data_IF_283701420098
#
_entry.id   IF_283701420098
#
_cell.length_a   1.000
_cell.length_b   1.000
_cell.length_c   1.000
_cell.angle_alpha   90.00
_cell.angle_beta   90.00
_cell.angle_gamma   90.00
#
_symmetry.space_group_name_H-M   'P 1'
#
loop_
_entity.id
_entity.type
_entity.pdbx_description
1 polymer ?
#
# COMPACT_ATOMS: atom_id res chain seq x y z
N UNK A 1 3.88 -27.39 -10.36
CA UNK A 1 3.03 -25.99 -10.33
C UNK A 1 2.21 -25.73 -9.36
N UNK A 2 3.06 -24.99 -8.41
CA UNK A 2 1.40 -24.87 -6.80
C UNK A 2 0.54 -23.71 -7.44
N UNK A 3 -0.18 -24.01 -7.61
CA UNK A 3 -1.40 -23.38 -7.86
C UNK A 3 -1.63 -22.49 -6.41
N UNK A 4 -1.58 -21.38 -7.02
CA UNK A 4 -1.79 -19.35 -6.44
C UNK A 4 -3.16 -19.63 -5.79
N UNK A 5 -3.32 -19.71 -4.62
CA UNK A 5 -4.79 -19.85 -4.38
C UNK A 5 -5.51 -18.19 -4.50
N UNK A 6 -6.39 -17.84 -5.36
CA UNK A 6 -6.58 -16.29 -5.32
C UNK A 6 -7.30 -15.71 -4.35
N UNK A 7 -7.34 -16.52 -3.53
CA UNK A 7 -7.85 -15.57 -2.04
C UNK A 7 -6.83 -15.99 -0.88
N UNK A 8 -5.60 -16.37 -1.44
CA UNK A 8 -4.26 -16.10 -0.53
C UNK A 8 -3.86 -14.76 0.05
N UNK A 9 -4.26 -13.86 -0.99
CA UNK A 9 -4.48 -12.58 -0.74
C UNK A 9 -4.97 -12.29 0.57
N UNK A 10 -6.09 -12.37 0.82
CA UNK A 10 -7.20 -12.06 1.65
C UNK A 10 -5.97 -12.69 3.21
N UNK A 11 -5.77 -13.88 3.46
CA UNK A 11 -4.78 -14.04 4.22
C UNK A 11 -3.53 -13.24 4.51
N UNK A 12 -3.73 -12.17 5.11
CA UNK A 12 -2.62 -11.17 5.63
C UNK A 12 -1.33 -12.16 6.23
N UNK A 13 -0.47 -12.94 5.97
CA UNK A 13 0.16 -13.73 7.15
C UNK A 13 1.41 -12.55 6.90
N UNK A 14 1.50 -11.36 6.35
CA UNK A 14 2.88 -10.85 6.81
C UNK A 14 2.41 -9.33 7.70
N UNK A 15 3.11 -8.67 8.70
CA UNK A 15 2.78 -8.12 9.43
C UNK A 15 2.86 -6.47 8.60
N UNK A 16 3.45 -6.47 7.33
CA UNK A 16 3.69 -5.06 6.45
C UNK A 16 1.92 -5.05 5.77
N UNK A 17 2.28 -6.02 5.08
CA UNK A 17 0.10 -6.50 4.88
C UNK A 17 -0.92 -5.93 5.42
N UNK A 18 -0.97 -6.67 7.32
CA UNK A 18 -1.53 -6.54 7.58
C UNK A 18 -1.80 -4.55 8.12
N UNK A 19 -0.61 -4.20 8.25
CA UNK A 19 -0.46 -2.60 8.40
C UNK A 19 -1.27 -1.63 7.47
N UNK A 20 -0.63 -1.97 6.46
CA UNK A 20 -1.32 -1.36 5.33
C UNK A 20 -2.50 -1.48 5.27
N UNK A 21 -3.21 -2.78 5.24
CA UNK A 21 -4.38 -2.98 5.48
C UNK A 21 -5.32 -2.46 6.38
N UNK A 22 -4.90 -2.01 7.67
CA UNK A 22 -5.31 -1.08 8.78
C UNK A 22 -5.94 0.01 8.05
N UNK A 23 -4.45 0.78 7.74
CA UNK A 23 -4.38 2.22 7.47
C UNK A 23 -5.86 2.07 5.96
N UNK A 24 -6.04 0.87 5.31
CA UNK A 24 -6.33 1.53 4.23
C UNK A 24 -8.07 1.68 4.33
N UNK A 25 -8.11 0.46 5.89
CA UNK A 25 -9.27 0.52 5.97
C UNK A 25 -9.98 1.07 6.86
N UNK A 26 -8.84 1.97 7.83
CA UNK A 26 -9.09 3.42 8.46
C UNK A 26 -9.63 5.06 7.76
N UNK A 27 -8.92 4.74 6.85
CA UNK A 27 -9.19 5.74 5.50
C UNK A 27 -10.24 5.80 5.41
N UNK A 28 -10.96 4.81 4.39
CA UNK A 28 -12.49 4.64 3.93
C UNK A 28 -13.32 4.27 5.15
N UNK A 29 -13.05 4.50 6.93
CA UNK A 29 -14.20 4.64 7.41
C UNK A 29 -13.95 6.24 7.90
N UNK A 30 -13.09 7.22 8.05
CA UNK A 30 -12.78 8.12 8.07
C UNK A 30 -13.36 8.91 6.86
N UNK A 31 -13.51 8.81 5.64
CA UNK A 31 -13.99 9.42 4.67
C UNK A 31 -15.37 9.27 4.65
N UNK A 32 -16.09 7.87 5.33
CA UNK A 32 -17.57 7.96 5.07
C UNK A 32 -18.08 8.48 6.27
N UNK A 33 -17.38 8.54 7.36
CA UNK A 33 -17.81 9.68 8.49
C UNK A 33 -17.76 10.84 8.12
N UNK A 34 -16.48 11.62 7.43
CA UNK A 34 -16.80 13.23 6.66
C UNK A 34 -17.78 13.25 5.68
N UNK A 35 -17.99 11.92 4.59
CA UNK A 35 -19.34 12.34 3.92
C UNK A 35 -20.56 12.44 4.24
N UNK A 36 -20.59 11.38 5.75
CA UNK A 36 -21.89 11.38 6.80
C UNK A 36 -22.23 12.66 7.18
N UNK A 37 -20.73 13.26 7.50
CA UNK A 37 -21.41 14.94 8.59
C UNK A 37 -21.42 15.63 7.31
N UNK A 38 -21.31 15.75 6.33
CA UNK A 38 -20.90 16.73 5.12
C UNK A 38 -22.75 16.48 4.85
N UNK A 39 -23.65 15.34 4.85
CA UNK A 39 -24.80 15.27 4.29
C UNK A 39 -25.59 15.90 5.56
N UNK A 40 -25.44 15.42 6.78
CA UNK A 40 -25.50 15.90 7.59
C UNK A 40 -26.23 17.46 8.27
N UNK A 41 -24.85 18.18 7.75
CA UNK A 41 -24.82 19.72 7.54
C UNK A 41 -25.58 20.31 6.65
N UNK A 42 -25.85 19.48 5.70
CA UNK A 42 -26.47 20.04 4.28
C UNK A 42 -28.00 19.99 4.84
N UNK A 43 -28.55 18.27 4.98
CA UNK A 43 -29.98 18.31 5.74
C UNK A 43 -29.74 19.71 6.24
N UNK A 44 -29.04 19.87 7.67
CA UNK A 44 -29.59 20.65 8.52
C UNK A 44 -29.57 22.39 7.86
N UNK A 45 -28.77 22.69 7.04
CA UNK A 45 -29.09 23.92 6.29
C UNK A 45 -30.15 23.79 5.54
N UNK A 46 -30.65 22.96 4.43
CA UNK A 46 -31.62 22.90 3.64
C UNK A 46 -33.17 23.33 4.75
N UNK A 47 -33.13 22.36 5.78
CA UNK A 47 -34.00 22.22 6.75
C UNK A 47 -34.87 23.85 6.95
N UNK A 48 -33.56 24.50 7.44
CA UNK A 48 -33.75 25.82 8.15
C UNK A 48 -34.10 27.01 7.04
N UNK A 49 -33.30 26.68 5.83
CA UNK A 49 -33.95 27.16 4.50
C UNK A 49 -35.20 27.67 4.21
N UNK A 50 -36.03 26.31 4.30
CA UNK A 50 -37.09 25.91 3.85
C UNK A 50 -38.26 26.29 5.19
N UNK A 51 -37.79 25.80 6.34
CA UNK A 51 -38.53 26.67 7.40
C UNK A 51 -38.56 28.22 7.49
N UNK A 52 -37.31 29.30 7.05
CA UNK A 52 -37.46 30.29 6.91
C UNK A 52 -38.52 31.34 5.74
N UNK A 53 -38.38 30.27 4.64
CA UNK A 53 -39.12 30.75 3.08
C UNK A 53 -40.34 30.08 4.06
N UNK A 54 -41.07 29.29 4.62
CA UNK A 54 -42.86 28.98 5.14
C UNK A 54 -42.91 30.12 5.86
N UNK A 55 -42.41 30.98 6.82
CA UNK A 55 -42.68 31.76 8.01
C UNK A 55 -42.64 32.99 6.85
N UNK A 56 -42.21 33.33 5.62
CA UNK A 56 -42.27 34.70 5.38
C UNK A 56 -43.62 35.08 3.90
N UNK A 57 -44.46 33.29 4.09
CA UNK A 57 -45.20 33.59 3.01
C UNK A 57 -46.65 33.67 3.79
N UNK A 58 -47.39 34.52 3.40
CA UNK A 58 -48.72 34.86 4.45
C UNK A 58 -50.12 33.78 3.66
N UNK A 59 -50.79 33.04 4.86
CA UNK A 59 -51.76 32.53 4.49
C UNK A 59 -51.58 31.02 3.57
N UNK A 60 -50.47 30.18 4.37
CA UNK A 60 -50.41 28.65 3.86
C UNK A 60 -49.56 27.91 4.27
N UNK A 61 -49.99 28.04 5.43
CA UNK A 61 -49.63 27.38 6.95
C UNK A 61 -49.25 25.62 6.61
N UNK A 62 -50.52 25.08 5.45
CA UNK A 62 -50.14 23.74 5.98
C UNK A 62 -49.59 23.12 4.28
N UNK A 63 -49.74 23.75 3.28
CA UNK A 63 -49.88 23.02 1.81
C UNK A 63 -47.86 22.90 1.77
N UNK A 64 -47.24 24.06 2.58
CA UNK A 64 -45.95 24.27 1.95
C UNK A 64 -44.99 23.23 2.87
N UNK A 65 -45.01 23.02 3.88
CA UNK A 65 -44.47 22.09 5.25
C UNK A 65 -44.59 20.49 4.37
N UNK A 66 -45.52 20.46 3.91
CA UNK A 66 -45.92 18.74 2.94
C UNK A 66 -44.88 18.17 1.97
N UNK A 67 -44.97 19.85 1.44
CA UNK A 67 -43.93 19.59 -0.57
C UNK A 67 -42.67 19.79 0.67
N UNK A 68 -42.44 20.27 1.16
CA UNK A 68 -40.95 20.78 2.11
C UNK A 68 -41.19 19.03 2.87
N UNK A 69 -41.77 18.66 3.29
CA UNK A 69 -41.24 17.18 4.04
C UNK A 69 -40.67 16.18 2.69
N UNK A 70 -41.37 16.22 1.66
CA UNK A 70 -42.07 15.12 0.43
C UNK A 70 -40.60 15.56 -0.14
N UNK A 71 -40.39 17.14 -0.51
CA UNK A 71 -38.33 17.70 -0.99
C UNK A 71 -37.39 17.03 0.10
N UNK A 72 -37.41 17.32 1.43
CA UNK A 72 -36.29 16.74 1.87
C UNK A 72 -36.47 15.31 2.37
N UNK A 73 -37.43 14.25 2.34
CA UNK A 73 -37.38 12.72 2.23
C UNK A 73 -37.00 12.67 0.64
N UNK A 74 -36.89 13.20 -0.49
CA UNK A 74 -36.47 12.97 -1.68
C UNK A 74 -34.93 13.12 -1.90
N UNK A 75 -34.43 14.51 -1.16
CA UNK A 75 -33.17 14.68 -1.35
C UNK A 75 -32.60 13.69 0.43
N UNK A 76 -33.02 13.32 0.91
CA UNK A 76 -32.08 12.24 1.82
C UNK A 76 -32.32 10.80 1.16
N UNK A 77 -32.99 10.57 0.11
CA UNK A 77 -33.28 9.19 -0.21
C UNK A 77 -31.80 9.02 -1.35
N UNK A 78 -31.69 10.39 -2.55
CA UNK A 78 -30.98 10.82 -3.45
C UNK A 78 -29.09 10.59 -2.69
N UNK A 79 -29.23 11.11 -1.43
CA UNK A 79 -27.90 11.26 -0.98
C UNK A 79 -27.41 9.56 -0.37
N UNK A 80 -28.41 8.57 0.46
CA UNK A 80 -27.88 7.68 0.63
C UNK A 80 -27.49 6.99 -0.56
N UNK A 81 -28.05 7.10 -1.55
CA UNK A 81 -27.88 6.39 -3.19
C UNK A 81 -26.45 7.06 -3.22
N UNK A 82 -26.24 8.29 -3.21
CA UNK A 82 -24.75 8.87 -3.74
C UNK A 82 -24.02 7.98 -2.48
N UNK A 83 -24.02 7.77 -1.47
CA UNK A 83 -23.19 7.03 -0.26
C UNK A 83 -23.00 5.65 -0.66
N UNK A 84 -23.93 5.49 -0.88
CA UNK A 84 -23.41 3.61 -1.08
C UNK A 84 -22.88 3.69 -2.25
N UNK A 85 -23.49 4.15 -3.11
CA UNK A 85 -22.12 4.49 -4.63
C UNK A 85 -21.01 5.10 -4.05
N UNK A 86 -20.38 5.90 -3.48
CA UNK A 86 -19.24 6.44 -3.11
C UNK A 86 -18.07 5.24 -2.53
N UNK A 87 -19.41 4.68 -1.15
CA UNK A 87 -18.39 3.05 -0.51
C UNK A 87 -17.86 2.21 -1.44
N UNK A 88 -19.12 2.29 -2.24
CA UNK A 88 -18.22 1.02 -3.32
C UNK A 88 -17.25 1.62 -3.91
N UNK A 89 -17.25 1.85 -4.47
CA UNK A 89 -16.15 3.34 -5.61
C UNK A 89 -15.02 3.11 -4.80
N UNK A 90 -14.83 3.50 -3.51
CA UNK A 90 -14.20 3.13 -2.84
C UNK A 90 -13.60 2.21 -2.00
N UNK A 91 -14.15 1.35 -1.81
CA UNK A 91 -13.87 -0.29 -1.47
C UNK A 91 -13.37 -0.45 -2.99
N UNK A 92 -13.68 -0.40 -4.06
CA UNK A 92 -12.94 -1.32 -5.23
C UNK A 92 -11.52 -0.61 -5.51
N UNK A 93 -11.27 0.93 -5.43
CA UNK A 93 -10.18 1.57 -4.85
C UNK A 93 -8.85 1.32 -4.16
N UNK A 94 -9.60 0.83 -2.86
CA UNK A 94 -8.81 -0.05 -1.93
C UNK A 94 -8.16 -1.10 -2.18
N UNK A 95 -9.37 -2.04 -2.96
CA UNK A 95 -8.90 -3.67 -3.60
C UNK A 95 -7.94 -2.86 -4.47
N UNK A 96 -7.67 -2.57 -5.47
CA UNK A 96 -6.81 -2.38 -6.48
C UNK A 96 -5.96 -2.06 -5.53
N UNK A 97 -5.47 -0.96 -5.04
CA UNK A 97 -4.23 -0.61 -4.41
C UNK A 97 -3.88 -1.37 -3.52
N UNK A 98 -4.34 -2.12 -2.51
CA UNK A 98 -3.96 -3.37 -1.78
C UNK A 98 -3.24 -4.06 -2.68
N UNK A 99 -3.85 -4.43 -3.66
CA UNK A 99 -3.46 -5.71 -4.66
C UNK A 99 -2.02 -4.49 -5.42
N UNK A 100 -2.02 -3.74 -5.70
CA UNK A 100 -0.53 -2.92 -6.24
C UNK A 100 0.27 -3.15 -5.20
N UNK A 101 -0.07 -2.69 -3.83
CA UNK A 101 0.91 -2.55 -2.88
C UNK A 101 1.80 -3.98 -2.31
N UNK A 102 0.94 -5.06 -2.15
CA UNK A 102 0.86 -6.31 -2.35
C UNK A 102 1.93 -6.73 -2.93
N UNK A 103 1.99 -6.59 -4.45
CA UNK A 103 2.82 -7.51 -5.32
C UNK A 103 3.54 -6.25 -5.76
N UNK A 104 3.77 -4.76 -6.12
CA UNK A 104 4.70 -4.41 -6.71
C UNK A 104 5.77 -3.82 -5.32
N UNK A 105 5.47 -3.66 -3.94
CA UNK A 105 6.41 -3.37 -3.11
C UNK A 105 6.47 -4.51 -2.15
N UNK A 106 5.82 -5.33 -1.52
CA UNK A 106 6.01 -6.43 -0.07
C UNK A 106 6.36 -7.36 -1.21
N UNK A 107 6.59 -7.97 -2.36
CA UNK A 107 7.16 -8.98 -2.78
C UNK A 107 8.03 -8.68 -3.41
N UNK A 108 9.02 -7.66 -3.81
CA UNK A 108 10.04 -7.03 -3.86
C UNK A 108 11.00 -7.06 -2.45
N UNK A 109 10.35 -6.55 -1.67
CA UNK A 109 11.22 -6.34 -0.54
C UNK A 109 10.90 -7.81 0.00
N UNK A 110 10.16 -8.82 0.25
CA UNK A 110 10.55 -10.13 0.42
C UNK A 110 11.45 -11.32 0.05
N UNK A 111 11.59 -10.47 -1.74
CA UNK A 111 12.39 -11.13 -2.04
C UNK A 111 14.27 -10.87 -2.01
N UNK A 112 14.24 -9.62 -1.51
CA UNK A 112 15.38 -8.81 -1.52
C UNK A 112 15.74 -9.01 0.23
N UNK A 113 14.59 -9.10 1.19
CA UNK A 113 15.40 -9.55 2.55
C UNK A 113 15.48 -11.20 2.79
N UNK A 114 15.22 -11.67 2.16
CA UNK A 114 15.65 -13.36 2.00
C UNK A 114 16.65 -13.74 1.09
N UNK A 115 17.44 -13.18 -0.03
CA UNK A 115 18.34 -13.28 -0.74
C UNK A 115 19.58 -12.40 0.28
N UNK A 116 18.92 -11.25 0.46
CA UNK A 116 20.49 -10.42 1.71
C UNK A 116 20.66 -11.64 2.70
N UNK A 117 19.48 -11.93 3.13
CA UNK A 117 19.92 -13.02 4.26
C UNK A 117 20.40 -14.64 4.13
N UNK A 118 20.55 -14.96 3.08
CA UNK A 118 20.93 -16.11 3.05
C UNK A 118 22.38 -16.02 2.68
N UNK A 119 22.81 -14.78 1.82
CA UNK A 119 24.33 -14.72 1.38
C UNK A 119 25.24 -14.12 2.93
N UNK A 120 24.07 -13.28 3.69
CA UNK A 120 24.72 -13.03 5.25
C UNK A 120 25.16 -14.27 5.74
N UNK A 121 24.19 -14.96 6.34
CA UNK A 121 24.55 -16.55 6.06
C UNK A 121 25.61 -17.50 5.68
N UNK A 122 26.24 -16.99 4.67
CA UNK A 122 26.70 -17.98 4.01
C UNK A 122 26.04 -19.10 3.24
N UNK A 123 25.08 -19.25 3.29
CA UNK A 123 23.96 -20.49 2.65
C UNK A 123 23.63 -20.32 1.06
N UNK A 124 24.40 -19.50 0.53
CA UNK A 124 24.22 -18.90 -0.97
C UNK A 124 26.38 -18.12 -0.94
N UNK A 125 26.61 -18.52 -2.26
CA UNK A 125 27.65 -17.67 -2.58
C UNK A 125 26.98 -15.97 -2.89
N UNK A 126 27.69 -14.89 -2.59
CA UNK A 126 27.66 -13.50 -3.11
C UNK A 126 26.93 -13.16 -4.62
N UNK A 127 25.99 -13.27 -5.16
CA UNK A 127 25.68 -12.76 -6.37
C UNK A 127 24.06 -11.70 -6.37
N UNK A 128 24.66 -11.33 -7.85
CA UNK A 128 23.56 -10.31 -8.04
C UNK A 128 21.65 -10.22 -7.50
N UNK A 129 20.94 -9.80 -7.57
CA UNK A 129 19.41 -9.46 -7.02
C UNK A 129 18.98 -8.99 -8.10
N UNK A 130 18.18 -10.21 -8.68
CA UNK A 130 17.23 -9.71 -9.76
C UNK A 130 15.72 -9.63 -9.12
N UNK A 131 15.25 -7.89 -9.41
CA UNK A 131 14.32 -7.59 -9.18
C UNK A 131 12.94 -7.96 -11.00
N UNK A 132 11.63 -7.77 -10.64
CA UNK A 132 11.29 -7.70 -11.87
C UNK A 132 10.99 -5.96 -12.50
N UNK A 133 10.49 -6.07 -14.03
CA UNK A 133 10.48 -4.94 -14.80
C UNK A 133 9.10 -4.14 -13.77
N UNK A 134 9.20 -2.88 -13.41
CA UNK A 134 8.31 -2.18 -12.62
C UNK A 134 8.13 -2.67 -11.40
N UNK A 135 9.09 -3.20 -10.67
CA UNK A 135 8.65 -3.41 -8.88
C UNK A 135 9.12 -1.89 -8.73
N UNK A 136 8.63 -1.47 -7.70
CA UNK A 136 8.83 0.31 -7.14
C UNK A 136 9.80 -0.05 -6.21
N UNK A 137 10.76 -1.19 -5.85
CA UNK A 137 12.18 -1.35 -5.60
C UNK A 137 13.62 -1.81 -5.69
N UNK A 138 13.09 -1.77 -7.37
CA UNK A 138 13.86 -1.85 -8.91
C UNK A 138 15.32 -0.87 -8.56
N UNK A 139 15.03 0.69 -8.42
CA UNK A 139 16.34 1.40 -7.85
C UNK A 139 17.29 0.89 -6.98
N UNK A 140 16.93 0.64 -5.55
CA UNK A 140 17.34 -0.03 -4.48
C UNK A 140 18.12 -1.24 -4.96
N UNK A 141 17.74 -2.13 -5.78
CA UNK A 141 18.19 -3.82 -6.40
C UNK A 141 19.40 -3.43 -6.97
N UNK A 142 19.30 -2.25 -7.80
CA UNK A 142 20.86 -2.09 -8.44
C UNK A 142 21.62 -0.90 -8.07
N UNK A 143 21.55 -0.46 -6.95
CA UNK A 143 22.21 0.06 -5.70
C UNK A 143 23.18 -0.82 -4.67
N UNK A 144 21.91 -2.19 -4.45
CA UNK A 144 22.07 -3.25 -4.11
C UNK A 144 23.70 -4.02 -4.58
N UNK A 145 22.73 -4.45 -5.96
CA UNK A 145 23.46 -5.05 -6.86
C UNK A 145 24.84 -4.16 -7.05
N UNK A 146 25.51 -3.25 -7.44
CA UNK A 146 26.70 -2.31 -7.46
C UNK A 146 27.43 -2.29 -6.56
N UNK A 147 27.15 -2.47 -4.84
CA UNK A 147 28.00 -3.04 -3.29
C UNK A 147 28.03 -4.44 -3.28
N UNK A 148 27.18 -5.62 -3.77
CA UNK A 148 27.34 -6.93 -4.08
C UNK A 148 28.51 -6.91 -5.02
N UNK A 149 28.95 -6.34 -6.41
CA UNK A 149 30.04 -6.18 -7.07
C UNK A 149 31.31 -5.79 -6.78
N UNK A 150 31.03 -4.21 -5.84
CA UNK A 150 32.73 -3.81 -5.08
C UNK A 150 33.22 -5.09 -4.05
N UNK A 151 31.71 -5.52 -3.00
CA UNK A 151 32.53 -6.64 -2.18
C UNK A 151 32.78 -7.86 -3.15
N UNK A 152 32.75 -8.29 -3.88
CA UNK A 152 33.15 -9.47 -4.41
C UNK A 152 34.45 -8.99 -5.09
N UNK A 153 34.47 -8.04 -5.71
CA UNK A 153 35.88 -7.56 -6.44
C UNK A 153 36.94 -7.27 -5.02
N UNK A 154 36.97 -6.79 -4.13
CA UNK A 154 37.52 -6.76 -2.87
C UNK A 154 37.58 -8.11 -2.77
N UNK A 155 37.02 -8.99 -2.56
CA UNK A 155 37.37 -10.61 -2.18
C UNK A 155 38.14 -11.16 -2.66
N UNK A 156 38.18 -11.45 -4.21
CA UNK A 156 39.06 -12.04 -5.62
C UNK A 156 40.52 -11.16 -4.87
N UNK A 157 40.31 -9.62 -5.22
CA UNK A 157 41.70 -8.91 -4.44
C UNK A 157 42.49 -10.22 -3.19
N UNK A 158 41.69 -10.14 -2.24
CA UNK A 158 42.54 -10.58 -0.74
C UNK A 158 42.41 -11.79 -1.04
N UNK A 159 41.63 -12.61 -1.89
CA UNK A 159 42.23 -13.95 -1.96
C UNK A 159 43.60 -14.36 -2.88
N UNK A 160 43.45 -13.17 -3.87
CA UNK A 160 44.70 -13.41 -4.66
C UNK A 160 46.34 -12.93 -4.08
N UNK A 161 45.69 -12.22 -2.76
CA UNK A 161 47.27 -11.40 -2.26
C UNK A 161 47.06 -12.36 -1.47
N UNK A 162 46.35 -13.39 -0.37
CA UNK A 162 46.88 -14.89 0.26
C UNK A 162 47.25 -15.90 -0.08
N UNK A 163 46.68 -16.02 -1.46
CA UNK A 163 47.45 -16.92 -2.70
C UNK A 163 48.87 -16.63 -3.40
N UNK A 164 49.42 -15.35 -3.17
CA UNK A 164 50.58 -14.77 -3.33
C UNK A 164 51.35 -15.03 -1.98
N UNK A 165 51.06 -14.60 -1.40
CA UNK A 165 51.88 -14.89 0.29
C UNK A 165 51.93 -16.28 0.98
N UNK A 166 51.63 -17.52 0.52
CA UNK A 166 51.51 -18.60 0.83
C UNK A 166 52.56 -19.15 -0.41
N UNK A 167 52.63 -18.83 -1.74
CA UNK A 167 53.91 -18.81 -2.43
C UNK A 167 55.04 -18.42 -1.95
N UNK A 168 54.96 -17.11 -1.60
CA UNK A 168 56.12 -16.65 -0.91
C UNK A 168 56.50 -17.41 0.33
N UNK A 169 56.07 -17.66 1.26
CA UNK A 169 55.91 -18.29 2.77
C UNK A 169 56.50 -20.28 2.07
N UNK A 170 56.25 -20.37 1.14
CA UNK A 170 57.04 -21.90 0.12
C UNK A 170 58.45 -21.89 -0.51
N UNK A 171 58.14 -20.90 -1.08
CA UNK A 171 59.52 -20.24 -1.57
C UNK A 171 60.98 -19.78 -0.62
N UNK A 172 60.87 -19.26 0.50
CA UNK A 172 61.10 -19.51 1.55
C UNK A 172 61.98 -20.34 2.88
N UNK A 173 60.90 -21.27 2.83
CA UNK A 173 60.81 -22.71 3.17
C UNK A 173 62.08 -23.57 2.55
N UNK A 174 61.91 -23.51 0.98
CA UNK A 174 62.98 -24.53 0.30
C UNK A 174 63.88 -23.58 -0.26
N UNK A 175 64.32 -22.26 0.34
CA UNK A 175 65.75 -21.85 0.53
C UNK A 175 66.48 -21.77 2.07
N UNK A 176 66.18 -22.52 2.68
CA UNK A 176 66.60 -23.18 3.79
C UNK A 176 67.24 -24.17 4.07
#
# INVERSE_FOLDING_TARGET
MRKRNPLGFLFFTNELKIWYFKYLIGAIIVSMVVAGLAVYFTIGRYAQTVTALGLTLPGTTSAPMNIARDMLLSVQSQMIYILIFETIVLVLIGIVASLYFAYRVVGPIKRLEREIAQMAEGAVDIHPVTLRDGDYLMPIGLLLNKLIEIISNKQETIDEFKASLKGLSSFVKDNK
#
